data_IF_450816236921
#
_entry.id   IF_450816236921
#
_cell.length_a   1.000
_cell.length_b   1.000
_cell.length_c   1.000
_cell.angle_alpha   90.00
_cell.angle_beta   90.00
_cell.angle_gamma   90.00
#
_symmetry.space_group_name_H-M   'P 1'
#
loop_
_entity.id
_entity.type
_entity.pdbx_description
1 polymer ?
#
# COMPACT_ATOMS: atom_id res chain seq x y z
N UNK A 1 -28.77 -24.88 14.70
CA UNK A 1 -29.37 -23.73 14.12
C UNK A 1 -27.99 -22.44 14.25
N UNK A 2 -27.91 -22.31 15.46
CA UNK A 2 -27.21 -21.52 15.94
C UNK A 2 -25.62 -21.38 15.74
N UNK A 3 -25.23 -22.95 15.77
CA UNK A 3 -23.30 -22.78 15.43
C UNK A 3 -23.15 -22.83 13.94
N UNK A 4 -24.11 -22.99 12.41
CA UNK A 4 -24.46 -22.30 11.85
C UNK A 4 -24.15 -20.96 11.60
N UNK A 5 -24.96 -20.52 12.19
CA UNK A 5 -24.84 -19.00 12.41
C UNK A 5 -23.76 -18.17 12.35
N UNK A 6 -23.03 -18.75 13.48
CA UNK A 6 -21.93 -18.36 13.92
C UNK A 6 -20.75 -18.51 13.42
N UNK A 7 -20.44 -19.69 12.66
CA UNK A 7 -19.80 -20.29 11.11
C UNK A 7 -19.63 -18.86 9.84
N UNK A 8 -20.77 -18.70 9.80
CA UNK A 8 -21.35 -17.84 8.59
C UNK A 8 -21.08 -16.74 9.07
N UNK A 9 -21.38 -16.17 9.96
CA UNK A 9 -20.95 -14.42 10.95
C UNK A 9 -19.00 -14.64 10.77
N UNK A 10 -18.42 -15.16 11.44
CA UNK A 10 -16.65 -15.31 11.51
C UNK A 10 -16.61 -15.45 10.20
N UNK A 11 -17.01 -16.09 8.91
CA UNK A 11 -16.29 -16.72 7.86
C UNK A 11 -16.50 -14.65 7.06
N UNK A 12 -17.86 -14.30 7.38
CA UNK A 12 -18.23 -12.69 6.88
C UNK A 12 -16.53 -11.63 7.31
N UNK A 13 -16.62 -11.66 8.80
CA UNK A 13 -15.66 -10.82 9.39
C UNK A 13 -14.26 -11.25 8.40
N UNK A 14 -13.81 -12.99 9.00
CA UNK A 14 -12.46 -13.28 8.29
C UNK A 14 -12.07 -12.40 6.73
N UNK A 15 -13.35 -12.69 5.58
CA UNK A 15 -13.30 -12.05 4.22
C UNK A 15 -12.94 -10.32 4.85
N UNK A 16 -13.43 -10.17 5.48
CA UNK A 16 -13.47 -8.33 5.81
C UNK A 16 -12.26 -7.99 5.75
N UNK A 17 -11.57 -8.53 6.77
CA UNK A 17 -9.92 -8.07 6.50
C UNK A 17 -9.07 -8.25 6.15
N UNK A 18 -9.58 -8.72 4.87
CA UNK A 18 -8.63 -8.81 3.32
C UNK A 18 -8.50 -7.55 2.48
N UNK A 19 -9.71 -6.74 2.84
CA UNK A 19 -9.56 -5.55 2.01
C UNK A 19 -8.80 -4.72 2.42
N UNK A 20 -8.55 -4.84 4.10
CA UNK A 20 -7.52 -3.43 5.02
C UNK A 20 -6.42 -4.45 4.47
N UNK A 21 -5.76 -4.92 3.94
CA UNK A 21 -4.51 -6.06 4.15
C UNK A 21 -3.79 -5.09 3.13
N UNK A 22 -4.88 -4.91 1.84
CA UNK A 22 -4.39 -4.82 0.48
C UNK A 22 -3.47 -3.35 0.19
N UNK A 23 -4.19 -2.71 0.95
CA UNK A 23 -3.32 -1.00 1.36
C UNK A 23 -2.33 -0.87 2.15
N UNK A 24 -2.03 -2.24 3.14
CA UNK A 24 -0.98 -2.23 3.98
C UNK A 24 0.25 -2.53 3.38
N UNK A 25 -0.21 -3.58 2.11
CA UNK A 25 0.71 -4.64 1.43
C UNK A 25 1.50 -3.31 0.93
N UNK A 26 0.90 -2.50 0.06
CA UNK A 26 1.66 -1.54 -0.85
C UNK A 26 2.46 -0.76 0.21
N UNK A 27 1.88 0.05 1.20
CA UNK A 27 2.24 0.80 2.06
C UNK A 27 3.86 0.52 2.69
N UNK A 28 3.70 -0.90 3.03
CA UNK A 28 4.91 -1.69 3.30
C UNK A 28 6.07 -1.82 2.15
N UNK A 29 5.52 -2.04 1.47
CA UNK A 29 6.43 -2.04 0.00
C UNK A 29 7.29 -0.76 -0.10
N UNK A 30 6.05 0.49 -0.25
CA UNK A 30 6.64 1.69 -0.71
C UNK A 30 8.17 2.07 0.76
N UNK A 31 7.34 1.71 1.69
CA UNK A 31 8.17 2.27 3.06
C UNK A 31 9.52 1.23 3.17
N UNK A 32 9.66 0.22 2.96
CA UNK A 32 10.58 -0.62 2.22
C UNK A 32 12.01 -0.40 1.41
N UNK A 33 11.22 0.50 0.37
CA UNK A 33 12.06 0.93 -0.61
C UNK A 33 12.46 2.30 -0.15
N UNK A 34 11.90 2.85 0.69
CA UNK A 34 12.40 4.08 1.14
C UNK A 34 13.50 4.24 1.98
N UNK A 35 13.47 3.16 3.14
CA UNK A 35 14.39 2.70 3.85
C UNK A 35 15.58 1.62 3.45
N UNK A 36 15.24 1.48 2.25
CA UNK A 36 16.82 1.05 1.49
C UNK A 36 17.78 2.26 0.62
N UNK A 37 16.92 3.20 0.81
CA UNK A 37 17.48 4.33 0.53
C UNK A 37 18.02 5.43 2.03
N UNK A 38 17.51 4.94 3.10
CA UNK A 38 17.93 5.27 4.14
C UNK A 38 16.81 7.41 4.39
N UNK A 39 15.97 6.81 4.12
CA UNK A 39 14.99 8.00 4.00
C UNK A 39 13.72 6.77 4.98
N UNK A 40 13.88 8.02 5.77
CA UNK A 40 12.57 7.77 7.00
C UNK A 40 11.40 8.11 6.71
N UNK A 41 10.25 7.22 6.65
CA UNK A 41 8.42 7.81 6.06
C UNK A 41 7.87 6.96 6.90
N UNK A 42 6.57 7.26 7.57
CA UNK A 42 5.86 6.77 8.21
C UNK A 42 4.63 6.52 7.51
N UNK A 43 3.96 4.80 8.05
CA UNK A 43 3.27 4.16 6.74
C UNK A 43 2.20 5.23 7.65
N UNK A 44 1.45 5.15 8.80
CA UNK A 44 0.50 6.27 9.24
C UNK A 44 0.29 7.60 8.45
N UNK A 45 0.97 7.96 7.38
CA UNK A 45 0.87 9.35 6.63
C UNK A 45 0.70 8.66 5.67
N UNK A 46 0.91 7.68 5.19
CA UNK A 46 0.48 7.47 3.74
C UNK A 46 -1.13 6.88 3.62
N UNK A 47 -1.48 7.39 2.12
CA UNK A 47 -2.62 7.22 1.84
C UNK A 47 -3.10 7.06 0.71
N UNK A 48 -3.81 6.08 -0.06
CA UNK A 48 -3.80 5.92 -1.21
C UNK A 48 -5.69 5.76 -1.12
N UNK A 49 -6.01 7.04 -2.09
CA UNK A 49 -7.61 7.16 -2.12
C UNK A 49 -7.82 7.47 -3.47
N UNK A 50 -9.14 7.01 -3.55
CA UNK A 50 -9.64 6.29 -5.02
C UNK A 50 -10.62 8.21 -5.75
N UNK A 51 -9.68 8.66 -6.48
CA UNK A 51 -10.88 9.99 -6.75
C UNK A 51 -11.39 9.51 -8.18
N UNK A 52 -12.23 10.74 -8.50
CA UNK A 52 -12.72 10.87 -10.23
C UNK A 52 -11.68 10.67 -11.26
N UNK A 53 -10.99 10.70 -11.02
CA UNK A 53 -9.68 11.14 -12.09
C UNK A 53 -8.82 10.07 -12.18
N UNK A 54 -8.85 8.98 -10.81
CA UNK A 54 -8.11 7.69 -10.19
C UNK A 54 -7.65 7.38 -9.09
N UNK A 55 -6.60 6.92 -8.85
CA UNK A 55 -6.16 6.48 -7.39
C UNK A 55 -5.07 7.56 -7.43
N UNK A 56 -5.43 8.14 -5.96
CA UNK A 56 -3.88 9.60 -5.99
C UNK A 56 -3.60 8.82 -4.87
N UNK A 57 -1.81 8.69 -4.89
CA UNK A 57 -0.91 8.23 -3.60
C UNK A 57 -0.25 9.40 -2.71
N UNK A 58 -0.65 10.11 -2.03
CA UNK A 58 -0.11 10.50 -1.11
C UNK A 58 0.92 10.11 0.03
N UNK A 59 2.02 10.98 0.43
CA UNK A 59 3.47 10.38 1.18
C UNK A 59 3.88 11.45 1.94
N UNK A 60 3.58 11.73 3.12
CA UNK A 60 4.90 12.27 3.78
C UNK A 60 6.22 12.14 3.70
N UNK A 61 7.44 12.97 3.67
CA UNK A 61 8.10 12.86 3.63
C UNK A 61 9.30 14.29 4.19
N UNK A 62 9.92 14.07 5.20
CA UNK A 62 11.04 15.16 5.78
C UNK A 62 12.08 14.89 5.01
N UNK A 63 12.73 15.74 4.15
CA UNK A 63 13.91 16.61 3.94
C UNK A 63 14.55 17.77 3.98
N UNK A 64 15.95 17.44 4.05
CA UNK A 64 16.74 19.03 4.45
C UNK A 64 16.70 19.50 2.81
N UNK A 65 16.83 20.50 2.95
CA UNK A 65 16.50 21.83 1.43
C UNK A 65 17.86 21.12 0.67
N UNK A 66 19.17 21.18 1.30
CA UNK A 66 20.34 20.03 0.34
C UNK A 66 19.88 18.53 -0.32
N UNK A 67 19.20 17.95 0.15
CA UNK A 67 18.57 16.86 -0.03
C UNK A 67 17.05 16.48 -0.48
N UNK A 68 16.52 17.66 -0.52
CA UNK A 68 15.03 17.61 -1.87
C UNK A 68 15.05 16.76 -3.04
N UNK A 69 15.73 16.84 -3.44
CA UNK A 69 15.76 15.80 -5.16
C UNK A 69 15.68 14.80 -4.61
N UNK A 70 17.07 14.41 -3.70
CA UNK A 70 16.73 12.66 -3.25
C UNK A 70 16.02 12.14 -2.92
N UNK A 71 15.13 13.05 -1.93
CA UNK A 71 14.23 12.52 -1.05
C UNK A 71 12.46 12.13 -1.99
N UNK A 72 12.54 13.26 -3.11
CA UNK A 72 11.88 13.11 -3.67
C UNK A 72 11.48 12.17 -4.83
N UNK A 73 12.79 11.61 -5.74
CA UNK A 73 13.34 10.88 -6.80
C UNK A 73 13.13 9.38 -5.98
N UNK A 74 13.45 9.32 -4.25
CA UNK A 74 13.09 8.00 -4.18
C UNK A 74 11.85 8.02 -3.63
N UNK A 75 10.49 8.90 -3.13
CA UNK A 75 9.35 9.00 -3.36
C UNK A 75 8.91 8.16 -4.48
N UNK A 76 9.34 8.76 -5.78
CA UNK A 76 8.95 8.77 -6.92
C UNK A 76 9.18 6.50 -7.66
N UNK A 77 11.01 6.38 -6.72
CA UNK A 77 11.35 5.16 -7.10
C UNK A 77 10.10 3.93 -6.66
N UNK A 78 9.86 4.64 -4.94
CA UNK A 78 9.36 3.77 -4.13
C UNK A 78 8.23 3.05 -4.51
N UNK A 79 7.43 4.42 -4.84
CA UNK A 79 6.07 3.98 -5.60
C UNK A 79 5.77 3.37 -6.90
N UNK A 80 6.65 3.73 -7.93
CA UNK A 80 6.98 2.86 -9.01
C UNK A 80 7.38 1.75 -8.46
N UNK A 81 7.76 1.57 -8.05
CA UNK A 81 8.11 -0.17 -7.27
C UNK A 81 6.91 -1.26 -6.50
N UNK A 82 6.45 -0.22 -5.63
CA UNK A 82 5.41 -1.09 -5.23
C UNK A 82 3.72 -1.28 -6.21
N UNK A 83 3.79 -0.13 -7.28
CA UNK A 83 2.77 -0.45 -8.55
C UNK A 83 3.39 -1.64 -9.13
N UNK A 84 4.60 -1.72 -9.59
CA UNK A 84 5.25 -2.96 -10.26
C UNK A 84 4.67 -4.38 -9.44
N UNK A 85 5.11 -4.50 -8.31
CA UNK A 85 4.89 -5.44 -7.64
C UNK A 85 3.27 -5.60 -7.47
N UNK A 86 2.36 -4.69 -7.53
CA UNK A 86 0.78 -5.41 -7.96
C UNK A 86 0.44 -5.49 -8.82
N UNK A 87 1.30 -5.37 -10.12
CA UNK A 87 0.75 -5.37 -11.41
C UNK A 87 1.35 -7.23 -11.59
N UNK A 88 2.40 -6.64 -11.25
CA UNK A 88 2.64 -8.57 -11.36
C UNK A 88 2.20 -9.51 -10.06
N UNK A 89 1.47 -8.99 -9.48
CA UNK A 89 0.58 -10.11 -8.54
C UNK A 89 -0.77 -9.78 -9.24
N UNK A 90 -1.20 -8.94 -9.97
CA UNK A 90 -2.08 -9.12 -10.33
C UNK A 90 -2.44 -9.69 -11.85
N UNK A 91 -1.11 -9.99 -12.58
CA UNK A 91 -1.32 -10.62 -13.56
C UNK A 91 -1.31 -12.10 -13.10
N UNK A 92 -0.33 -12.64 -11.88
CA UNK A 92 -0.05 -13.97 -11.46
C UNK A 92 -1.37 -14.50 -10.96
N UNK A 93 -2.63 -13.86 -11.23
CA UNK A 93 -3.84 -14.47 -11.28
C UNK A 93 -4.67 -14.87 -12.28
N UNK A 94 -4.72 -15.80 -12.90
CA UNK A 94 -5.67 -16.10 -13.74
C UNK A 94 -7.01 -15.96 -13.14
N UNK A 95 -7.99 -15.35 -13.82
CA UNK A 95 -9.48 -15.06 -13.93
C UNK A 95 -10.36 -13.21 -13.47
N UNK A 96 -9.25 -12.80 -13.80
CA UNK A 96 -9.81 -11.12 -13.74
C UNK A 96 -9.73 -10.37 -14.86
#
# INVERSE_FOLDING_TARGET
>A
MILRKFILLATIIVMSTQFAFANYAFYRKVSNTCKFYRVAVDENKMSLTETKDGYHFTIEMKSRRANFDMVMLVGFISVGQAMSHQEAFAKRRPGY
#
